data_IF_453485334967
#
_entry.id   IF_453485334967
#
_cell.length_a   1.000
_cell.length_b   1.000
_cell.length_c   1.000
_cell.angle_alpha   90.00
_cell.angle_beta   90.00
_cell.angle_gamma   90.00
#
_symmetry.space_group_name_H-M   'P 1'
#
loop_
_entity.id
_entity.type
_entity.pdbx_description
1 polymer ?
#
# COMPACT_ATOMS: atom_id res chain seq x y z
N UNK A 1 22.02 4.16 -31.46
CA UNK A 1 21.06 3.98 -32.34
C UNK A 1 20.43 5.47 -32.39
N UNK A 2 19.89 5.80 -33.60
CA UNK A 2 19.39 7.21 -33.56
C UNK A 2 18.01 7.50 -32.69
N UNK A 3 17.80 8.50 -32.67
CA UNK A 3 16.47 8.95 -31.50
C UNK A 3 14.95 8.98 -32.98
N UNK A 4 14.17 8.09 -32.76
CA UNK A 4 13.35 7.82 -32.92
C UNK A 4 12.05 9.31 -32.78
N UNK A 5 11.59 10.08 -33.11
CA UNK A 5 10.91 11.20 -32.90
C UNK A 5 9.26 10.86 -33.94
N UNK A 6 8.16 11.12 -32.94
CA UNK A 6 6.82 10.78 -33.20
C UNK A 6 5.84 12.15 -32.80
N UNK A 7 5.57 12.49 -33.82
CA UNK A 7 4.42 13.70 -33.85
C UNK A 7 3.48 13.15 -33.74
N UNK A 8 2.46 13.06 -32.46
CA UNK A 8 0.63 13.16 -32.71
C UNK A 8 0.62 14.28 -32.60
N UNK A 9 -0.69 14.93 -33.73
CA UNK A 9 -1.60 15.51 -34.33
C UNK A 9 -2.93 14.90 -33.37
N UNK A 10 -3.09 16.11 -32.60
CA UNK A 10 -4.53 16.09 -31.27
C UNK A 10 -5.35 16.32 -32.85
N UNK A 11 -5.81 17.21 -33.25
CA UNK A 11 -6.39 17.53 -34.01
C UNK A 11 -6.84 16.80 -35.16
N UNK A 12 -6.11 16.20 -35.91
CA UNK A 12 -6.07 14.85 -37.08
C UNK A 12 -6.13 13.77 -36.50
N UNK A 13 -5.96 13.31 -34.91
CA UNK A 13 -5.59 12.13 -34.37
C UNK A 13 -4.81 11.25 -34.86
N UNK A 14 -3.68 11.50 -35.73
CA UNK A 14 -2.86 10.84 -36.49
C UNK A 14 -1.00 10.85 -35.59
N UNK A 15 -0.59 10.12 -35.89
CA UNK A 15 0.95 9.47 -35.62
C UNK A 15 1.90 9.93 -36.89
N UNK A 16 2.79 10.74 -37.09
CA UNK A 16 3.89 10.81 -37.75
C UNK A 16 5.11 10.55 -36.91
N UNK A 17 6.03 9.43 -38.36
CA UNK A 17 7.26 9.63 -37.74
C UNK A 17 8.48 11.13 -38.41
N UNK A 18 9.12 11.82 -37.79
CA UNK A 18 9.74 12.55 -37.60
C UNK A 18 11.78 12.12 -37.55
N UNK A 19 12.11 12.49 -39.42
CA UNK A 19 13.50 12.14 -39.60
C UNK A 19 14.37 13.23 -39.00
N UNK A 20 13.94 14.60 -39.91
CA UNK A 20 14.86 16.07 -39.51
C UNK A 20 14.43 17.14 -38.95
N UNK A 21 12.91 17.49 -38.75
CA UNK A 21 12.11 18.68 -39.21
C UNK A 21 12.07 18.78 -37.36
N UNK A 22 12.17 17.92 -36.20
CA UNK A 22 12.13 17.91 -34.89
C UNK A 22 12.12 19.32 -34.14
N UNK A 23 13.46 19.75 -35.04
CA UNK A 23 14.39 20.78 -34.32
C UNK A 23 13.14 22.05 -34.61
N UNK A 24 12.56 22.20 -35.59
CA UNK A 24 11.66 23.44 -35.38
C UNK A 24 10.09 23.54 -35.15
N UNK A 25 9.82 21.85 -34.91
CA UNK A 25 8.66 21.53 -33.96
C UNK A 25 8.82 21.76 -32.57
N UNK A 26 10.45 21.83 -32.04
CA UNK A 26 9.79 21.84 -30.02
C UNK A 26 10.43 23.53 -29.88
N UNK A 27 10.44 24.11 -30.91
CA UNK A 27 10.53 25.60 -30.99
C UNK A 27 8.97 26.23 -30.85
N UNK A 28 8.13 25.72 -31.77
CA UNK A 28 6.45 26.47 -32.03
C UNK A 28 6.20 26.31 -30.40
N UNK A 29 5.10 27.35 -29.93
CA UNK A 29 4.78 27.50 -28.86
C UNK A 29 3.60 26.61 -28.17
N UNK A 30 3.02 26.31 -29.49
CA UNK A 30 1.67 25.24 -29.46
C UNK A 30 2.13 24.11 -29.36
N UNK A 31 3.31 23.67 -29.39
CA UNK A 31 3.81 22.15 -29.03
C UNK A 31 4.00 21.60 -28.11
N UNK A 32 3.79 20.42 -27.14
CA UNK A 32 3.92 19.89 -26.06
C UNK A 32 4.86 18.70 -26.57
N UNK A 33 5.86 18.77 -25.97
CA UNK A 33 7.03 17.84 -25.88
C UNK A 33 6.73 16.79 -25.16
N UNK A 34 6.75 15.51 -25.09
CA UNK A 34 6.72 14.64 -24.21
C UNK A 34 8.25 13.82 -24.45
N UNK A 35 9.22 13.52 -23.75
CA UNK A 35 10.25 13.26 -23.32
C UNK A 35 10.22 11.71 -22.30
N UNK A 36 10.33 10.61 -23.40
CA UNK A 36 11.22 9.37 -22.11
C UNK A 36 12.86 10.07 -21.69
N UNK A 37 12.88 9.38 -20.21
CA UNK A 37 14.04 10.10 -19.60
C UNK A 37 15.02 9.17 -19.94
N UNK A 38 15.35 8.05 -21.08
CA UNK A 38 16.03 7.74 -21.47
C UNK A 38 16.83 7.81 -22.74
N UNK A 39 16.18 9.27 -23.34
CA UNK A 39 16.51 10.02 -24.36
C UNK A 39 16.93 11.49 -24.03
N UNK A 40 18.31 11.90 -24.32
CA UNK A 40 18.41 13.21 -23.90
C UNK A 40 17.57 14.59 -24.17
N UNK A 41 17.23 15.57 -23.93
CA UNK A 41 16.31 16.51 -24.64
C UNK A 41 16.79 17.57 -25.18
N UNK A 42 16.24 17.26 -26.19
CA UNK A 42 16.76 18.80 -27.12
C UNK A 42 16.21 20.61 -26.54
N UNK A 43 16.88 21.01 -27.09
CA UNK A 43 16.99 22.63 -26.63
C UNK A 43 15.59 23.00 -27.21
N UNK A 44 14.75 23.59 -26.35
CA UNK A 44 12.95 23.53 -26.86
C UNK A 44 12.66 25.06 -25.86
N UNK A 45 11.87 25.73 -26.78
CA UNK A 45 11.12 26.89 -26.31
C UNK A 45 9.85 26.68 -25.68
N UNK A 46 9.25 25.48 -26.23
CA UNK A 46 7.52 25.01 -26.05
C UNK A 46 7.90 24.81 -24.69
N UNK A 47 6.71 23.94 -23.96
CA UNK A 47 5.82 23.06 -22.78
C UNK A 47 6.94 22.01 -23.02
N UNK A 48 7.68 21.38 -22.08
CA UNK A 48 8.33 20.09 -21.78
C UNK A 48 7.51 19.84 -20.74
N UNK A 49 7.35 17.85 -21.47
CA UNK A 49 7.05 17.34 -19.90
C UNK A 49 8.44 16.23 -20.07
N UNK A 50 9.08 15.88 -19.19
CA UNK A 50 10.12 15.15 -18.86
C UNK A 50 10.18 13.91 -18.06
N UNK A 51 9.73 12.61 -18.87
CA UNK A 51 9.47 11.56 -17.08
C UNK A 51 10.12 10.69 -17.57
N UNK A 52 10.63 10.41 -15.92
CA UNK A 52 11.63 9.36 -15.74
C UNK A 52 12.37 9.02 -14.50
N UNK A 53 12.56 8.08 -14.41
CA UNK A 53 13.36 7.94 -12.95
C UNK A 53 13.62 9.01 -12.12
N UNK A 54 13.99 9.21 -10.98
CA UNK A 54 14.67 10.13 -10.31
C UNK A 54 16.16 9.92 -10.20
N UNK A 55 16.23 8.53 -10.43
CA UNK A 55 18.05 8.35 -10.58
C UNK A 55 18.41 8.84 -11.64
N UNK A 56 18.20 9.09 -12.63
CA UNK A 56 18.61 9.43 -14.50
C UNK A 56 19.32 10.17 -14.41
N UNK A 57 20.26 10.56 -14.99
CA UNK A 57 21.21 11.79 -15.01
C UNK A 57 20.58 12.72 -15.94
N UNK A 58 19.79 12.46 -17.07
CA UNK A 58 18.59 13.37 -17.64
C UNK A 58 17.71 13.96 -16.58
N UNK A 59 17.01 13.52 -15.57
CA UNK A 59 16.33 13.75 -14.95
C UNK A 59 16.65 15.07 -13.71
N UNK A 60 18.22 14.07 -13.80
CA UNK A 60 18.83 15.33 -12.43
C UNK A 60 19.32 16.78 -13.00
N UNK A 61 19.81 16.51 -14.59
CA UNK A 61 20.20 17.70 -15.55
C UNK A 61 18.52 18.28 -15.81
N UNK A 62 17.32 17.78 -15.80
CA UNK A 62 15.84 18.39 -16.48
C UNK A 62 15.44 19.24 -15.34
N UNK A 63 16.09 19.06 -13.68
CA UNK A 63 15.14 19.64 -12.48
C UNK A 63 16.29 20.64 -12.28
N UNK A 64 17.73 21.22 -12.46
CA UNK A 64 18.35 22.35 -12.39
C UNK A 64 17.78 23.26 -12.80
N UNK A 65 17.16 22.97 -13.87
CA UNK A 65 16.08 24.47 -14.71
C UNK A 65 15.39 25.20 -13.82
N UNK A 66 15.66 26.58 -14.02
CA UNK A 66 14.91 27.19 -12.99
C UNK A 66 13.28 27.62 -12.95
N UNK A 67 12.89 26.83 -14.29
CA UNK A 67 11.54 26.41 -14.85
C UNK A 67 10.99 24.85 -14.25
N UNK A 68 11.84 24.61 -14.38
CA UNK A 68 10.83 22.81 -13.58
C UNK A 68 10.69 23.02 -12.73
N UNK A 69 8.95 22.27 -13.24
CA UNK A 69 8.03 21.93 -11.45
C UNK A 69 8.43 20.07 -11.36
N UNK A 70 8.51 19.86 -10.73
CA UNK A 70 8.46 18.45 -10.18
C UNK A 70 7.23 17.96 -9.85
N UNK A 71 6.82 16.68 -9.97
CA UNK A 71 5.47 15.70 -10.11
C UNK A 71 5.80 14.55 -9.94
N UNK A 72 4.94 13.68 -8.85
CA UNK A 72 5.34 12.66 -9.25
C UNK A 72 3.78 11.81 -9.47
N UNK A 73 4.50 10.60 -10.16
CA UNK A 73 3.20 9.86 -10.78
C UNK A 73 2.39 8.93 -10.12
N UNK A 74 1.14 8.73 -10.33
CA UNK A 74 0.65 7.98 -9.60
C UNK A 74 0.85 6.23 -10.00
N UNK A 75 1.14 5.20 -9.41
CA UNK A 75 0.23 4.07 -9.73
C UNK A 75 -0.95 3.90 -10.22
N UNK A 76 -1.31 2.83 -11.33
CA UNK A 76 -2.39 2.97 -12.52
C UNK A 76 -3.19 1.94 -11.54
N UNK A 77 -4.57 2.97 -11.78
CA UNK A 77 -5.88 2.17 -11.05
C UNK A 77 -5.95 1.01 -11.73
N UNK A 78 -6.97 -0.11 -11.12
CA UNK A 78 -7.44 -1.35 -12.10
C UNK A 78 -8.16 -1.16 -13.45
N UNK A 79 -8.43 -0.19 -13.26
CA UNK A 79 -9.80 0.24 -14.75
C UNK A 79 -8.37 0.65 -15.67
N UNK A 80 -7.68 1.51 -15.36
CA UNK A 80 -6.71 1.84 -16.20
C UNK A 80 -5.79 0.92 -17.02
N UNK A 81 -5.51 -0.26 -16.08
CA UNK A 81 -4.72 -1.52 -16.46
C UNK A 81 -5.41 -2.27 -17.02
N UNK A 82 -6.91 -2.56 -16.99
CA UNK A 82 -7.77 -2.70 -17.72
C UNK A 82 -7.94 -2.74 -19.05
N UNK A 83 -7.92 -1.56 -19.10
CA UNK A 83 -7.95 -0.11 -20.58
C UNK A 83 -7.08 -0.32 -20.85
N UNK A 84 -5.48 -0.97 -20.58
CA UNK A 84 -4.65 -0.72 -21.39
C UNK A 84 -4.50 -2.19 -21.85
N UNK A 85 -4.91 -3.34 -21.03
CA UNK A 85 -4.51 -4.40 -21.89
C UNK A 85 -6.10 -4.64 -22.57
N UNK A 86 -6.80 -3.65 -22.79
CA UNK A 86 -7.98 -4.19 -23.99
C UNK A 86 -6.94 -3.34 -25.39
N UNK A 87 -6.63 -2.49 -25.34
CA UNK A 87 -6.30 -1.75 -26.23
C UNK A 87 -4.76 -2.40 -26.78
N UNK A 88 -3.66 -2.59 -25.68
CA UNK A 88 -2.54 -2.90 -26.03
C UNK A 88 -1.97 -4.14 -25.85
N UNK A 89 -2.52 -5.05 -25.38
CA UNK A 89 -2.28 -6.21 -24.66
C UNK A 89 -3.41 -7.24 -25.03
N UNK A 90 -4.27 -7.53 -26.07
CA UNK A 90 -5.22 -8.08 -25.80
C UNK A 90 -5.73 -9.67 -26.03
N UNK A 91 -4.21 -10.09 -25.66
CA UNK A 91 -4.00 -11.78 -25.50
C UNK A 91 -3.84 -12.42 -24.41
N UNK A 92 -3.45 -11.29 -23.23
CA UNK A 92 -3.74 -11.70 -21.84
C UNK A 92 -4.49 -11.70 -20.96
N UNK A 93 -4.76 -12.51 -20.45
CA UNK A 93 -6.07 -12.48 -19.60
C UNK A 93 -6.57 -11.76 -18.34
N UNK A 94 -7.73 -11.73 -18.97
CA UNK A 94 -8.03 -10.36 -17.71
C UNK A 94 -7.52 -10.72 -16.40
N UNK A 95 -8.01 -12.00 -16.29
CA UNK A 95 -7.97 -12.74 -15.10
C UNK A 95 -6.42 -12.10 -14.70
N UNK A 96 -5.14 -12.76 -15.33
CA UNK A 96 -3.97 -11.99 -15.16
C UNK A 96 -3.56 -11.29 -14.84
N UNK A 97 -4.30 -10.03 -15.41
CA UNK A 97 -3.86 -8.67 -14.80
C UNK A 97 -4.58 -8.29 -13.47
N UNK A 98 -5.58 -8.84 -13.54
CA UNK A 98 -6.38 -8.66 -11.81
C UNK A 98 -5.73 -9.44 -10.78
N UNK A 99 -5.05 -10.79 -10.87
CA UNK A 99 -4.26 -11.64 -10.05
C UNK A 99 -3.27 -10.75 -10.08
N UNK A 100 -2.80 -9.75 -11.12
CA UNK A 100 -0.59 -9.30 -11.07
C UNK A 100 -1.03 -8.10 -10.21
N UNK A 101 -3.04 -7.26 -10.26
CA UNK A 101 -2.88 -6.05 -9.73
C UNK A 101 -3.10 -6.00 -8.26
N UNK A 102 -3.50 -7.17 -7.67
CA UNK A 102 -3.59 -7.71 -6.23
C UNK A 102 -2.33 -8.30 -5.53
N UNK A 103 -1.39 -8.45 -6.81
CA UNK A 103 -0.12 -8.66 -5.75
C UNK A 103 0.47 -7.64 -6.48
N UNK A 104 0.96 -6.98 -7.07
CA UNK A 104 1.93 -5.99 -7.07
C UNK A 104 1.20 -4.52 -7.23
N UNK A 105 -0.38 -4.27 -6.98
CA UNK A 105 -1.26 -3.07 -7.34
C UNK A 105 -0.96 -2.21 -8.48
N UNK A 106 -0.65 -0.93 -8.69
CA UNK A 106 -1.00 -0.29 -9.88
C UNK A 106 0.21 0.08 -10.74
N UNK A 107 1.68 -0.77 -10.62
CA UNK A 107 2.59 -0.77 -11.32
C UNK A 107 2.87 -1.65 -12.76
N UNK A 108 2.22 -0.58 -13.58
CA UNK A 108 1.91 -1.21 -14.96
C UNK A 108 2.97 -2.30 -15.48
N UNK A 109 4.42 -1.55 -15.41
CA UNK A 109 5.43 -2.75 -15.61
C UNK A 109 5.41 -4.22 -14.81
N UNK A 110 4.97 -4.38 -13.59
CA UNK A 110 5.07 -5.45 -12.95
C UNK A 110 4.04 -6.60 -13.23
N UNK A 111 2.52 -5.53 -13.05
CA UNK A 111 1.62 -5.87 -13.67
C UNK A 111 0.99 -6.73 -15.42
N UNK A 112 2.24 -6.08 -16.02
CA UNK A 112 2.07 -6.13 -17.55
C UNK A 112 3.79 -7.84 -17.96
N UNK A 113 4.29 -7.10 -17.27
CA UNK A 113 5.65 -8.81 -17.49
C UNK A 113 5.67 -9.44 -16.61
N UNK A 114 4.85 -10.20 -17.93
CA UNK A 114 4.07 -11.89 -17.46
C UNK A 114 5.11 -13.09 -17.52
N UNK A 115 6.41 -12.61 -18.02
CA UNK A 115 7.56 -13.36 -17.89
C UNK A 115 8.21 -13.76 -16.77
N UNK A 116 8.48 -12.31 -16.25
CA UNK A 116 9.28 -12.47 -15.04
C UNK A 116 8.78 -12.25 -13.62
N UNK A 117 8.55 -12.75 -12.69
CA UNK A 117 8.71 -12.70 -11.04
C UNK A 117 8.85 -11.25 -10.63
N UNK A 118 9.11 -10.05 -10.66
CA UNK A 118 9.60 -8.89 -9.95
C UNK A 118 9.42 -9.12 -8.70
N UNK A 119 8.80 -9.66 -8.21
CA UNK A 119 8.47 -10.24 -6.56
C UNK A 119 9.70 -10.73 -6.15
N UNK A 120 10.56 -11.88 -6.65
CA UNK A 120 11.08 -12.65 -6.25
C UNK A 120 12.49 -12.18 -6.09
N UNK A 121 12.75 -11.43 -7.14
CA UNK A 121 13.81 -10.37 -7.46
C UNK A 121 14.00 -9.06 -6.08
N UNK A 122 12.89 -8.53 -6.27
CA UNK A 122 12.45 -7.74 -4.82
C UNK A 122 12.99 -7.99 -3.83
N UNK A 123 12.69 -9.00 -3.24
CA UNK A 123 12.69 -9.78 -2.02
C UNK A 123 13.95 -10.41 -1.76
N UNK A 124 14.75 -10.59 -2.88
CA UNK A 124 16.03 -11.22 -2.81
C UNK A 124 16.86 -10.13 -2.86
N UNK A 125 16.41 -8.75 -2.85
CA UNK A 125 17.06 -8.00 -2.96
C UNK A 125 17.22 -7.37 -1.50
N UNK A 126 18.68 -7.75 -0.31
CA UNK A 126 18.68 -6.93 0.76
C UNK A 126 18.62 -5.83 1.09
N UNK A 127 18.94 -4.75 0.49
CA UNK A 127 18.94 -3.36 0.43
C UNK A 127 17.52 -3.06 0.48
N UNK A 128 16.66 -3.44 -0.84
CA UNK A 128 15.17 -3.13 -1.02
C UNK A 128 14.30 -3.40 0.58
N UNK A 129 14.44 -4.76 0.95
CA UNK A 129 14.18 -5.20 1.78
C UNK A 129 14.61 -4.69 2.99
N UNK A 130 15.88 -4.25 3.53
CA UNK A 130 16.19 -3.31 4.25
C UNK A 130 15.82 -2.11 4.41
N UNK A 131 15.57 -1.64 3.15
CA UNK A 131 14.74 -0.20 2.69
C UNK A 131 13.38 -0.04 3.08
N UNK A 132 12.59 -0.94 3.21
CA UNK A 132 11.27 -0.49 3.63
C UNK A 132 10.84 0.33 4.64
N UNK A 133 12.05 0.22 5.91
CA UNK A 133 11.72 1.28 6.69
C UNK A 133 12.26 2.80 6.26
N UNK A 134 12.28 3.30 5.32
CA UNK A 134 13.24 4.18 4.82
C UNK A 134 11.76 5.72 4.39
N UNK A 135 11.10 5.72 5.41
CA UNK A 135 10.51 7.15 5.09
C UNK A 135 11.23 8.24 4.65
N UNK A 136 10.86 9.09 2.86
CA UNK A 136 11.13 10.57 2.94
C UNK A 136 12.11 11.01 2.64
N UNK A 137 13.50 9.69 2.65
CA UNK A 137 14.89 10.27 2.18
C UNK A 137 14.62 10.23 0.72
N UNK A 138 14.34 10.87 -0.15
CA UNK A 138 14.35 10.82 -1.81
C UNK A 138 14.55 10.08 -1.95
N UNK A 139 14.15 8.95 -2.67
CA UNK A 139 14.29 7.63 -2.52
C UNK A 139 15.15 6.99 -3.79
N UNK A 140 16.47 7.02 -3.58
CA UNK A 140 16.89 6.04 -4.91
C UNK A 140 16.10 5.08 -4.96
N UNK A 141 14.61 4.73 -5.12
CA UNK A 141 14.30 3.83 -5.18
C UNK A 141 14.70 3.00 -6.13
N UNK A 142 15.15 1.90 -6.28
CA UNK A 142 15.95 1.02 -7.16
C UNK A 142 14.14 0.69 -7.71
N UNK A 143 14.84 0.19 -8.77
CA UNK A 143 13.60 -0.41 -9.79
C UNK A 143 12.53 -1.95 -8.73
N UNK A 144 13.78 -2.57 -7.83
CA UNK A 144 13.01 -3.67 -7.06
C UNK A 144 12.56 -2.83 -5.80
N UNK A 145 13.02 -1.65 -4.97
CA UNK A 145 11.85 -1.12 -3.86
C UNK A 145 10.65 -0.75 -4.62
N UNK A 146 10.71 -0.27 -5.92
CA UNK A 146 9.17 -0.14 -6.40
C UNK A 146 8.12 -0.87 -6.28
N UNK A 147 8.66 -2.20 -6.20
CA UNK A 147 7.78 -3.27 -6.15
C UNK A 147 7.42 -3.54 -4.92
N UNK A 148 8.09 -3.56 -4.06
CA UNK A 148 8.16 -3.47 -2.16
C UNK A 148 6.50 -2.11 -2.01
N UNK A 149 7.26 -1.02 -2.20
CA UNK A 149 6.67 0.75 -1.95
C UNK A 149 5.67 1.32 -3.34
N UNK A 150 4.76 1.77 -3.05
CA UNK A 150 4.17 2.95 -3.79
C UNK A 150 4.17 4.16 -3.30
N UNK A 151 4.34 4.79 -4.14
CA UNK A 151 4.63 6.64 -3.63
C UNK A 151 3.08 6.74 -4.17
N UNK A 152 2.29 7.46 -2.65
CA UNK A 152 1.41 8.42 -2.71
C UNK A 152 1.19 9.37 -2.66
N UNK A 153 0.56 9.92 -4.01
CA UNK A 153 0.61 10.75 -4.58
C UNK A 153 -1.37 11.70 -3.92
N UNK A 154 -1.29 13.31 -4.11
CA UNK A 154 -2.22 13.58 -3.74
C UNK A 154 -3.24 13.47 -5.47
N UNK A 155 -4.58 13.30 -4.61
CA UNK A 155 -5.65 13.10 -5.58
C UNK A 155 -6.77 14.24 -6.19
N UNK A 156 -6.13 15.57 -5.60
CA UNK A 156 -6.70 16.77 -6.45
C UNK A 156 -6.49 17.01 -7.98
N UNK A 157 -5.43 16.34 -8.38
CA UNK A 157 -4.64 16.77 -9.90
C UNK A 157 -3.71 17.59 -9.62
N UNK A 158 -3.11 17.96 -8.37
CA UNK A 158 -1.54 18.28 -8.48
C UNK A 158 -0.71 17.44 -8.18
N UNK A 159 -0.62 16.03 -8.17
CA UNK A 159 0.36 14.70 -8.64
C UNK A 159 1.74 15.37 -7.01
N UNK A 160 1.21 16.14 -5.99
CA UNK A 160 2.28 15.95 -4.86
C UNK A 160 2.40 14.59 -3.97
N UNK A 161 3.60 14.59 -3.62
CA UNK A 161 3.73 13.57 -3.13
C UNK A 161 3.15 13.52 -1.35
N UNK A 162 2.78 12.48 -0.97
CA UNK A 162 2.01 12.29 0.27
C UNK A 162 3.10 11.67 1.18
N UNK A 163 3.00 10.45 0.65
CA UNK A 163 4.02 9.47 1.49
C UNK A 163 4.26 8.18 0.82
N UNK A 164 5.27 7.52 1.52
CA UNK A 164 5.06 6.32 0.77
C UNK A 164 4.42 5.18 1.69
N UNK A 165 4.00 3.69 0.65
CA UNK A 165 3.29 2.92 1.76
C UNK A 165 3.82 1.32 0.76
N UNK A 166 3.27 0.44 1.22
CA UNK A 166 3.57 -1.05 0.96
C UNK A 166 2.61 -1.19 -0.06
N UNK A 167 3.34 -1.89 -1.38
CA UNK A 167 2.85 -1.90 -2.91
C UNK A 167 1.62 -2.56 -2.94
N UNK A 168 0.76 -3.44 -1.94
CA UNK A 168 -0.28 -4.15 -1.43
C UNK A 168 -0.15 -5.07 -0.37
N UNK A 169 -1.55 -5.35 -0.09
CA UNK A 169 -1.14 -6.57 1.52
C UNK A 169 -1.05 -7.59 0.74
N UNK A 170 -0.58 -7.72 0.01
CA UNK A 170 -0.15 -9.19 -0.42
C UNK A 170 1.66 -9.18 -0.25
N UNK A 171 2.25 -7.56 -0.94
CA UNK A 171 3.53 -7.96 -1.02
C UNK A 171 3.91 -7.75 0.80
N UNK A 172 2.98 -6.94 1.27
CA UNK A 172 3.43 -7.36 2.96
C UNK A 172 3.10 -8.33 3.62
N UNK A 173 2.25 -9.42 3.04
CA UNK A 173 2.83 -10.57 3.39
C UNK A 173 3.56 -11.24 3.11
N UNK A 174 4.40 -11.19 1.79
CA UNK A 174 5.39 -11.69 1.41
C UNK A 174 6.45 -11.40 2.08
N UNK A 175 6.82 -10.10 2.87
CA UNK A 175 7.87 -9.30 3.71
C UNK A 175 7.63 -10.16 4.71
N UNK A 176 6.59 -10.58 5.16
CA UNK A 176 6.83 -11.04 6.67
C UNK A 176 7.00 -13.04 6.55
N UNK A 177 6.67 -13.13 5.48
CA UNK A 177 7.06 -14.63 5.39
C UNK A 177 8.74 -14.91 5.09
N UNK A 178 9.06 -13.73 4.19
CA UNK A 178 10.26 -14.29 3.78
C UNK A 178 11.74 -13.13 4.99
N UNK A 179 10.89 -12.50 5.44
CA UNK A 179 11.75 -11.78 6.05
C UNK A 179 11.51 -11.47 7.57
N UNK A 180 10.81 -11.88 8.43
CA UNK A 180 9.83 -11.85 9.52
C UNK A 180 11.12 -11.01 10.95
N UNK A 181 12.15 -11.58 10.78
CA UNK A 181 13.23 -11.09 11.64
C UNK A 181 13.50 -9.43 10.85
N UNK A 182 13.58 -9.52 9.92
CA UNK A 182 14.14 -7.81 9.45
C UNK A 182 12.68 -7.06 9.60
N UNK A 183 11.63 -7.36 9.06
CA UNK A 183 10.25 -6.60 9.94
C UNK A 183 9.93 -6.17 10.92
N UNK A 184 10.61 -7.64 11.83
CA UNK A 184 10.43 -6.71 13.52
C UNK A 184 10.79 -5.38 13.49
N UNK A 185 12.75 -5.72 12.96
CA UNK A 185 13.18 -4.87 13.24
C UNK A 185 12.81 -3.24 12.71
N UNK A 186 12.33 -3.15 11.17
CA UNK A 186 11.98 -2.13 10.35
C UNK A 186 10.92 -1.81 11.42
N UNK A 187 9.80 -2.20 12.13
CA UNK A 187 8.53 -1.72 12.06
C UNK A 187 8.86 -1.21 13.87
N UNK A 188 9.97 -2.26 14.73
CA UNK A 188 10.67 -1.04 15.85
C UNK A 188 11.02 -0.14 15.68
N UNK A 189 12.20 0.40 14.61
CA UNK A 189 12.29 1.49 14.05
C UNK A 189 11.94 2.30 13.57
N UNK A 190 10.82 2.18 13.32
CA UNK A 190 9.49 2.70 12.37
C UNK A 190 8.46 3.50 13.90
N UNK A 191 8.22 2.56 14.57
CA UNK A 191 7.71 2.69 15.67
C UNK A 191 8.77 4.23 17.07
N UNK A 192 10.16 3.63 16.48
CA UNK A 192 10.97 4.62 17.92
C UNK A 192 10.85 6.23 17.43
N UNK A 193 10.23 6.42 16.12
CA UNK A 193 9.86 7.34 15.33
C UNK A 193 8.61 7.86 15.14
N UNK A 194 7.68 8.48 13.98
CA UNK A 194 6.67 9.08 14.07
C UNK A 194 5.70 7.81 13.30
N UNK A 195 5.00 7.58 13.46
CA UNK A 195 4.40 6.12 13.10
C UNK A 195 3.99 6.46 11.85
N UNK A 196 3.75 5.36 10.31
CA UNK A 196 4.08 5.30 9.48
C UNK A 196 3.09 4.84 8.70
N UNK A 197 2.48 4.85 7.32
CA UNK A 197 1.31 4.14 6.90
C UNK A 197 2.20 2.66 6.60
N UNK A 198 3.13 2.59 6.51
CA UNK A 198 4.13 1.59 6.27
C UNK A 198 4.08 0.88 7.58
N UNK A 199 4.64 1.69 8.60
CA UNK A 199 4.31 0.64 10.25
C UNK A 199 3.15 0.36 10.57
N UNK A 200 2.05 1.09 9.91
CA UNK A 200 0.72 0.63 10.31
C UNK A 200 0.17 -0.61 9.80
N UNK A 201 0.34 -0.49 8.80
CA UNK A 201 0.54 -1.73 7.67
C UNK A 201 1.38 -3.41 7.94
N UNK A 202 2.48 -3.47 8.25
CA UNK A 202 2.84 -4.31 8.89
C UNK A 202 2.85 -5.13 10.11
N UNK A 203 2.03 -3.67 11.05
CA UNK A 203 1.84 -4.25 12.17
C UNK A 203 0.49 -4.94 11.96
N UNK A 204 -0.53 -4.39 11.42
CA UNK A 204 -1.35 -5.09 11.38
C UNK A 204 -1.20 -6.74 10.79
N UNK A 205 -0.06 -6.67 9.70
CA UNK A 205 0.01 -7.96 9.11
C UNK A 205 0.47 -8.65 10.15
N UNK A 206 1.38 -8.80 11.20
CA UNK A 206 1.88 -8.93 12.34
C UNK A 206 0.75 -9.85 13.74
N UNK A 207 0.26 -8.50 13.91
CA UNK A 207 -1.40 -9.07 14.33
C UNK A 207 -1.99 -10.00 14.29
N UNK A 208 -2.28 -9.72 12.73
CA UNK A 208 -3.16 -11.40 11.95
C UNK A 208 -2.36 -12.27 12.73
N UNK A 209 -0.78 -12.73 12.48
CA UNK A 209 -0.31 -13.73 12.48
C UNK A 209 0.14 -14.03 13.77
N UNK A 210 0.09 -13.41 15.05
CA UNK A 210 0.25 -13.54 16.11
C UNK A 210 -1.57 -14.34 16.90
N UNK A 211 -1.83 -13.47 16.13
CA UNK A 211 -3.89 -13.53 16.44
C UNK A 211 -4.38 -14.99 15.86
N UNK A 212 -4.09 -15.32 14.97
CA UNK A 212 -4.65 -16.28 14.39
C UNK A 212 -3.71 -17.85 14.30
N UNK A 213 -2.45 -17.62 14.71
CA UNK A 213 -2.00 -18.48 15.69
C UNK A 213 -2.31 -18.87 17.12
N UNK A 214 -2.71 -17.58 18.00
CA UNK A 214 -2.87 -17.96 19.35
C UNK A 214 -2.18 -18.39 20.21
N UNK A 215 -2.52 -18.47 21.26
CA UNK A 215 -1.56 -19.44 22.20
C UNK A 215 -1.04 -18.37 23.18
N UNK A 216 -0.92 -17.63 22.84
CA UNK A 216 -0.35 -16.33 23.60
C UNK A 216 -0.73 -15.17 24.76
N UNK A 217 0.14 -15.29 25.52
CA UNK A 217 -1.03 -14.28 26.95
C UNK A 217 0.13 -12.37 26.77
N UNK A 218 -1.41 -11.82 26.45
CA UNK A 218 -0.89 -10.57 25.85
C UNK A 218 -1.39 -10.11 27.71
N UNK A 219 -1.10 -8.53 27.55
CA UNK A 219 -1.38 -7.66 28.57
C UNK A 219 -2.87 -6.92 28.18
N UNK A 220 -3.88 -6.72 28.66
CA UNK A 220 -4.57 -6.03 28.12
C UNK A 220 -5.37 -4.89 29.23
N UNK A 221 -5.52 -3.73 28.77
CA UNK A 221 -5.86 -2.45 29.70
C UNK A 221 -7.09 -2.47 29.71
N UNK A 222 -8.86 -1.98 30.33
CA UNK A 222 -9.79 -1.85 30.45
C UNK A 222 -9.70 -0.21 30.27
N UNK A 223 -10.12 0.29 29.02
CA UNK A 223 -10.45 2.06 28.89
C UNK A 223 -11.09 2.23 29.86
N UNK A 224 -12.05 1.53 30.26
CA UNK A 224 -12.83 2.55 31.27
C UNK A 224 -12.64 2.46 32.36
N UNK A 225 -12.29 1.84 33.51
CA UNK A 225 -11.21 2.03 34.46
C UNK A 225 -9.52 2.07 34.39
N UNK A 226 -8.92 1.46 33.69
CA UNK A 226 -7.41 1.49 33.12
C UNK A 226 -7.37 0.23 33.88
N UNK A 227 -7.73 -0.70 34.49
CA UNK A 227 -7.12 -1.40 35.09
C UNK A 227 -6.53 -2.79 33.96
N UNK A 228 -5.58 -2.95 33.79
CA UNK A 228 -4.55 -3.84 33.08
C UNK A 228 -5.01 -5.81 33.82
N UNK A 229 -4.96 -6.32 33.22
CA UNK A 229 -5.53 -7.55 33.35
C UNK A 229 -4.55 -8.63 31.94
N UNK A 230 -4.82 -9.95 32.03
CA UNK A 230 -4.47 -10.63 30.88
C UNK A 230 -5.06 -11.30 30.14
N UNK A 231 -5.01 -11.60 28.69
CA UNK A 231 -5.64 -11.89 28.30
C UNK A 231 -4.95 -13.28 27.26
N UNK A 232 -5.42 -14.37 27.74
CA UNK A 232 -4.57 -15.89 26.78
C UNK A 232 -5.37 -16.09 25.21
N UNK A 233 -4.80 -15.90 24.45
CA UNK A 233 -5.92 -16.23 23.16
C UNK A 233 -5.78 -17.89 22.77
N UNK A 234 -6.62 -18.36 22.73
CA UNK A 234 -6.80 -19.51 22.61
C UNK A 234 -5.51 -19.99 21.17
N UNK A 235 -5.38 -21.26 21.62
CA UNK A 235 -4.62 -22.01 19.98
C UNK A 235 -5.11 -22.16 19.04
N UNK A 236 -4.66 -21.45 18.34
CA UNK A 236 -5.30 -21.62 16.43
C UNK A 236 -4.56 -22.28 15.65
N UNK A 237 -5.00 -22.51 14.47
CA UNK A 237 -4.16 -23.34 13.68
C UNK A 237 -3.59 -23.12 12.33
N UNK A 238 -3.54 -21.16 12.37
CA UNK A 238 -2.33 -20.06 11.74
C UNK A 238 -3.76 -19.60 10.51
N UNK A 239 -4.33 -20.48 10.39
CA UNK A 239 -5.41 -20.04 8.95
C UNK A 239 -6.18 -18.76 9.63
N UNK A 240 -6.56 -18.28 8.17
CA UNK A 240 -6.84 -17.07 8.67
C UNK A 240 -8.12 -16.82 7.28
N UNK A 241 -9.33 -17.01 7.89
CA UNK A 241 -10.64 -16.70 6.70
C UNK A 241 -10.83 -15.85 6.35
N UNK A 242 -11.51 -15.32 5.42
CA UNK A 242 -12.10 -14.22 5.05
C UNK A 242 -13.71 -14.34 4.62
N UNK A 243 -14.14 -12.95 5.07
CA UNK A 243 -15.61 -13.22 5.14
C UNK A 243 -16.08 -11.81 4.32
N UNK A 244 -17.13 -11.62 4.04
CA UNK A 244 -17.65 -10.26 3.24
C UNK A 244 -19.61 -10.12 4.40
N UNK A 245 -20.02 -9.15 3.63
CA UNK A 245 -21.26 -8.24 4.32
C UNK A 245 -22.25 -9.62 4.42
N UNK A 246 -22.25 -10.28 3.47
CA UNK A 246 -23.45 -11.37 3.11
C UNK A 246 -22.47 -12.66 3.75
N UNK A 247 -21.64 -13.36 4.33
CA UNK A 247 -21.16 -13.86 4.70
C UNK A 247 -20.48 -13.98 5.74
N UNK A 248 -20.69 -13.14 7.20
CA UNK A 248 -20.39 -12.83 8.14
C UNK A 248 -20.39 -14.31 8.74
N UNK A 249 -19.74 -14.70 9.54
CA UNK A 249 -19.72 -16.10 10.18
C UNK A 249 -20.52 -15.94 11.54
N UNK A 250 -21.25 -17.29 11.73
CA UNK A 250 -21.89 -17.61 13.25
C UNK A 250 -20.80 -17.65 14.00
N UNK A 251 -21.97 -17.26 15.19
CA UNK A 251 -20.96 -17.79 16.75
C UNK A 251 -20.44 -19.27 16.83
N UNK A 252 -21.08 -19.63 16.46
CA UNK A 252 -20.63 -21.40 16.35
C UNK A 252 -19.13 -21.06 15.40
N UNK A 253 -19.11 -20.92 14.27
CA UNK A 253 -18.34 -21.14 13.56
C UNK A 253 -16.85 -19.91 14.18
N UNK A 254 -16.95 -19.39 14.55
CA UNK A 254 -15.71 -18.72 15.63
C UNK A 254 -14.88 -19.50 16.85
N UNK A 255 -15.75 -20.82 17.39
CA UNK A 255 -14.72 -21.86 17.53
C UNK A 255 -13.68 -22.26 16.82
N UNK A 256 -12.74 -22.40 17.54
CA UNK A 256 -11.35 -22.61 16.98
C UNK A 256 -10.92 -21.86 15.67
N UNK A 257 -11.48 -20.92 15.08
CA UNK A 257 -11.31 -19.86 13.65
C UNK A 257 -10.82 -18.58 14.18
N UNK A 258 -9.86 -18.52 13.43
CA UNK A 258 -9.48 -16.83 12.80
C UNK A 258 -10.27 -16.26 11.70
N UNK A 259 -11.20 -15.08 11.96
CA UNK A 259 -11.76 -14.14 10.76
C UNK A 259 -11.03 -13.15 10.60
N UNK A 260 -11.06 -12.43 8.88
CA UNK A 260 -10.61 -11.28 8.49
C UNK A 260 -11.38 -11.03 7.94
N UNK A 261 -12.42 -9.58 7.66
CA UNK A 261 -12.83 -9.08 6.33
C UNK A 261 -12.19 -9.19 5.42
N UNK A 262 -13.13 -9.06 4.00
CA UNK A 262 -12.35 -9.03 3.04
C UNK A 262 -12.09 -7.37 2.69
N UNK A 263 -11.46 -6.75 1.86
CA UNK A 263 -10.96 -5.65 2.36
C UNK A 263 -12.31 -4.89 1.44
N UNK A 264 -13.50 -4.86 1.83
CA UNK A 264 -14.55 -3.70 1.35
C UNK A 264 -14.47 -2.74 2.17
N UNK A 265 -14.90 -1.73 2.39
CA UNK A 265 -15.09 -0.57 3.25
C UNK A 265 -15.94 -0.40 4.40
N UNK A 266 -17.01 -2.04 4.17
CA UNK A 266 -17.85 -2.30 5.07
C UNK A 266 -18.06 -2.53 6.73
N UNK A 267 -16.55 -2.83 7.08
CA UNK A 267 -15.83 -3.18 7.95
C UNK A 267 -14.90 -2.13 8.71
N UNK A 268 -14.99 -1.01 8.77
CA UNK A 268 -14.05 0.48 9.09
C UNK A 268 -14.09 -0.24 10.62
N UNK A 269 -15.04 -0.56 11.39
CA UNK A 269 -14.61 -0.95 12.93
C UNK A 269 -13.52 -1.94 13.58
N UNK A 270 -13.18 -2.79 12.21
CA UNK A 270 -12.81 -4.45 13.13
C UNK A 270 -11.42 -4.50 11.77
N UNK A 271 -11.13 -5.20 12.70
CA UNK A 271 -10.13 -6.17 11.37
C UNK A 271 -9.69 -7.68 11.39
N UNK A 272 -10.68 -7.79 12.47
CA UNK A 272 -10.89 -9.20 12.68
C UNK A 272 -11.53 -10.01 13.43
N UNK A 273 -11.95 -11.12 13.74
CA UNK A 273 -13.02 -11.87 14.36
C UNK A 273 -12.16 -12.89 15.14
N UNK A 274 -12.26 -13.42 16.51
CA UNK A 274 -12.80 -14.70 16.80
C UNK A 274 -13.29 -14.75 17.82
N UNK A 275 -13.38 -16.43 18.32
CA UNK A 275 -14.18 -16.83 19.48
C UNK A 275 -13.91 -15.70 20.92
N UNK A 276 -12.28 -15.27 20.66
CA UNK A 276 -12.28 -13.90 22.06
C UNK A 276 -12.76 -12.76 22.28
N UNK A 277 -13.19 -12.21 20.58
CA UNK A 277 -13.69 -11.02 20.36
C UNK A 277 -13.58 -10.45 19.26
N UNK A 278 -13.82 -9.10 18.84
CA UNK A 278 -13.76 -8.21 18.00
C UNK A 278 -11.85 -7.52 18.04
N UNK A 279 -11.26 -7.35 16.79
CA UNK A 279 -9.95 -6.87 17.04
C UNK A 279 -9.61 -5.61 15.80
N UNK A 280 -9.16 -4.94 16.77
CA UNK A 280 -8.77 -3.62 15.66
C UNK A 280 -7.52 -2.97 16.05
N UNK A 281 -6.76 -3.36 15.32
CA UNK A 281 -4.95 -3.20 15.05
C UNK A 281 -4.39 -1.28 14.61
N UNK A 282 -4.18 -1.17 15.27
CA UNK A 282 -3.84 0.31 15.40
C UNK A 282 -2.73 0.96 16.36
N UNK A 283 -1.70 1.72 15.43
CA UNK A 283 -0.92 2.73 15.66
C UNK A 283 -0.91 4.29 15.87
N UNK A 284 -2.47 4.45 15.59
CA UNK A 284 -2.66 5.80 16.34
C UNK A 284 -2.77 5.99 17.55
N UNK A 285 -2.76 7.17 17.98
CA UNK A 285 -3.59 7.39 19.78
C UNK A 285 -4.55 7.50 19.87
N UNK A 286 -5.28 7.63 19.14
CA UNK A 286 -7.16 7.60 19.29
C UNK A 286 -7.67 7.41 18.01
N UNK A 287 -8.61 6.12 17.92
CA UNK A 287 -9.69 6.25 16.62
C UNK A 287 -10.67 5.62 17.00
N UNK A 288 -11.69 6.73 15.93
CA UNK A 288 -12.66 6.56 15.83
C UNK A 288 -13.72 5.33 15.60
N UNK A 289 -15.06 4.87 16.23
CA UNK A 289 -15.69 3.46 15.62
C UNK A 289 -16.39 4.39 14.67
N UNK A 290 -16.33 3.89 13.63
CA UNK A 290 -17.06 3.96 12.07
C UNK A 290 -17.85 2.61 11.48
N UNK A 291 -19.23 2.92 10.90
CA UNK A 291 -19.45 1.79 11.06
C UNK A 291 -20.13 0.78 11.74
N UNK A 292 -20.87 1.62 12.78
CA UNK A 292 -21.78 1.34 13.78
C UNK A 292 -23.19 0.34 13.63
N UNK A 293 -23.53 0.48 12.52
CA UNK A 293 -24.55 -0.91 11.97
C UNK A 293 -23.65 -2.34 11.68
N UNK A 294 -22.69 -2.14 10.87
CA UNK A 294 -22.17 -3.30 11.09
C UNK A 294 -21.23 -4.06 12.54
N UNK A 295 -20.95 -2.92 13.13
CA UNK A 295 -20.44 -3.31 14.47
C UNK A 295 -21.76 -4.40 15.45
N UNK A 296 -22.57 -3.40 15.38
CA UNK A 296 -23.59 -3.83 16.25
C UNK A 296 -24.10 -5.23 15.39
N UNK A 297 -24.48 -5.70 14.34
CA UNK A 297 -24.14 -7.01 13.80
C UNK A 297 -23.45 -8.00 14.07
N UNK A 298 -22.44 -7.19 13.88
CA UNK A 298 -20.66 -8.68 15.05
C UNK A 298 -20.93 -8.71 16.60
N UNK A 299 -21.31 -7.96 17.16
CA UNK A 299 -21.93 -7.50 18.59
C UNK A 299 -22.88 -8.77 18.69
N UNK A 300 -23.93 -9.27 17.95
CA UNK A 300 -24.57 -10.36 17.93
C UNK A 300 -24.48 -11.71 18.02
N UNK A 301 -22.62 -11.63 17.71
CA UNK A 301 -22.16 -13.21 17.81
C UNK A 301 -21.53 -13.36 18.91
N UNK A 302 -21.82 -12.54 19.76
CA UNK A 302 -21.34 -12.86 21.50
C UNK A 302 -22.22 -12.81 22.60
N UNK A 303 -22.51 -13.45 23.39
CA UNK A 303 -23.26 -13.12 24.77
C UNK A 303 -22.63 -11.68 25.63
N UNK A 304 -20.96 -12.07 25.40
CA UNK A 304 -20.85 -10.46 26.09
C UNK A 304 -19.90 -10.14 25.45
N UNK A 305 -20.23 -9.20 23.95
CA UNK A 305 -19.19 -8.78 22.71
C UNK A 305 -18.10 -7.58 23.25
N UNK A 306 -17.04 -8.30 23.27
CA UNK A 306 -15.92 -7.60 23.13
C UNK A 306 -14.81 -6.83 21.93
N UNK A 307 -14.83 -5.83 22.05
CA UNK A 307 -13.59 -4.78 20.92
C UNK A 307 -12.56 -4.61 21.96
N UNK A 308 -11.67 -5.04 21.09
CA UNK A 308 -10.17 -4.86 21.91
C UNK A 308 -9.36 -4.07 20.58
N UNK A 309 -8.77 -3.09 20.98
CA UNK A 309 -7.59 -2.28 20.39
C UNK A 309 -6.15 -2.95 20.25
N UNK A 310 -5.86 -3.17 19.69
CA UNK A 310 -4.62 -3.71 19.53
C UNK A 310 -3.58 -2.64 18.92
N UNK A 311 -2.74 -2.71 20.32
CA UNK A 311 -1.63 -1.37 19.52
C UNK A 311 -0.38 -1.53 20.21
N UNK A 312 0.62 -1.10 19.56
CA UNK A 312 2.23 -0.98 19.90
C UNK A 312 2.13 -0.58 21.33
N UNK A 313 3.69 -0.92 21.90
CA UNK A 313 4.04 -0.98 23.13
C UNK A 313 4.04 0.42 23.57
N UNK A 314 4.87 1.57 22.61
CA UNK A 314 4.77 2.75 23.28
C UNK A 314 3.27 3.67 23.18
N UNK A 315 1.99 2.48 22.44
CA UNK A 315 0.81 3.30 22.86
C UNK A 315 -0.05 2.79 23.74
N UNK A 316 0.58 1.32 24.40
CA UNK A 316 -0.35 0.82 25.38
C UNK A 316 -0.72 1.62 26.57
N UNK A 317 0.30 2.36 27.52
CA UNK A 317 -0.77 3.13 28.26
C UNK A 317 -1.02 4.27 28.07
N UNK A 318 -1.27 5.10 26.68
CA UNK A 318 -0.85 6.34 26.28
C UNK A 318 -2.76 6.17 25.62
N UNK A 319 -2.82 5.30 25.22
CA UNK A 319 -4.11 4.92 24.25
C UNK A 319 -5.55 5.10 24.63
N UNK A 320 -5.97 6.19 23.93
CA UNK A 320 -7.87 6.82 24.22
C UNK A 320 -8.21 6.38 23.61
N UNK A 321 -9.74 6.32 23.62
CA UNK A 321 -11.30 6.01 23.44
C UNK A 321 -11.63 7.48 22.52
N UNK A 322 -12.43 7.70 21.71
CA UNK A 322 -12.92 9.07 21.37
C UNK A 322 -14.27 8.77 21.68
N UNK A 323 -15.30 7.30 22.58
CA UNK A 323 -15.87 6.95 22.47
C UNK A 323 -16.43 5.99 24.08
N UNK A 324 -17.72 6.41 24.83
CA UNK A 324 -17.90 5.47 26.54
C UNK A 324 -18.17 4.53 25.88
N UNK A 325 -17.78 3.64 25.44
CA UNK A 325 -18.15 1.80 25.96
C UNK A 325 -17.12 0.95 26.24
N UNK A 326 -17.44 -0.06 26.48
CA UNK A 326 -16.58 -1.17 27.31
C UNK A 326 -15.97 -1.28 26.04
N UNK A 327 -14.27 -0.95 26.09
CA UNK A 327 -13.51 -1.78 24.49
C UNK A 327 -12.03 -1.56 26.00
N UNK A 328 -10.79 -2.46 25.33
CA UNK A 328 -9.50 -2.83 26.35
C UNK A 328 -8.47 -2.58 25.09
N UNK A 329 -7.27 -2.18 25.17
CA UNK A 329 -6.10 -2.31 24.80
C UNK A 329 -5.92 -3.66 24.66
N UNK A 330 -5.12 -4.03 23.74
CA UNK A 330 -4.07 -5.36 24.13
C UNK A 330 -3.01 -4.43 23.37
N UNK A 331 -1.96 -4.70 24.31
CA UNK A 331 -0.41 -4.07 24.00
C UNK A 331 0.68 -5.57 23.09
N UNK A 332 0.71 -5.47 21.96
CA UNK A 332 1.41 -6.35 21.06
C UNK A 332 2.31 -6.23 20.71
N UNK A 333 3.54 -6.31 21.29
CA UNK A 333 5.26 -7.08 20.77
C UNK A 333 6.12 -7.57 22.11
#
# INVERSE_FOLDING_TARGET
>A
MGSSYKCFDLQQQLVTELELEVANIVWKQDTFYVIDGHTTPMPSSCIVLFMSSPQSEGYKEFVKQKMAREWYFPVWTLDELQTCRRHCYPYVPIETINERYRMYGGVARSVFDIVSNPMEKALADVDAVKGVHNIGFTIKISANTHTLLHTIVSDNGQYRFLHVDIASRYVGEQLWQHHSAQMITNMQQMFDSIPTKISRHLFEIYGHRVFCTGGQTLKCRCLKDGTVTEITLDALNGQRITFGIDTIPTAAALDGNYYEPTNDNNFAAIDSLSQQGMFQFTADDEHPICGVDILTKLCNLYDEPKLYFVVPPHQFKGFKQLHNTCFAAIGLI
#
